data_IF_468020550613
#
_entry.id   IF_468020550613
#
_cell.length_a   1.000
_cell.length_b   1.000
_cell.length_c   1.000
_cell.angle_alpha   90.00
_cell.angle_beta   90.00
_cell.angle_gamma   90.00
#
_symmetry.space_group_name_H-M   'P 1'
#
loop_
_entity.id
_entity.type
_entity.pdbx_description
1 polymer ?
#
# COMPACT_ATOMS: atom_id res chain seq x y z
N UNK A 1 -14.59 5.18 6.23
CA UNK A 1 -13.64 4.52 4.83
C UNK A 1 -14.34 5.69 3.66
N UNK A 2 -12.98 6.02 3.17
CA UNK A 2 -12.75 7.44 2.08
C UNK A 2 -12.61 6.69 0.93
N UNK A 3 -13.33 6.97 -0.29
CA UNK A 3 -13.20 6.60 -1.46
C UNK A 3 -13.27 7.49 -2.27
N UNK A 4 -11.90 7.96 -3.06
CA UNK A 4 -12.06 9.07 -4.40
C UNK A 4 -11.38 8.36 -5.23
N UNK A 5 -11.55 9.09 -6.51
CA UNK A 5 -11.36 8.65 -7.94
C UNK A 5 -10.48 9.97 -8.25
N UNK A 6 -9.46 9.91 -8.92
CA UNK A 6 -8.40 11.12 -8.92
C UNK A 6 -7.86 10.44 -10.29
N UNK A 7 -7.87 11.56 -10.90
CA UNK A 7 -7.47 11.55 -12.30
C UNK A 7 -5.82 12.51 -12.35
N UNK A 8 -5.01 11.44 -12.43
CA UNK A 8 -3.33 11.43 -12.17
C UNK A 8 -2.74 12.69 -11.09
N UNK A 9 -2.45 12.77 -10.10
CA UNK A 9 -1.42 12.73 -9.55
C UNK A 9 -1.57 12.54 -8.00
N UNK A 10 -0.46 11.06 -7.79
CA UNK A 10 -1.06 10.15 -6.82
C UNK A 10 -0.21 10.74 -5.28
N UNK A 11 0.44 11.97 -5.33
CA UNK A 11 1.14 12.67 -4.07
C UNK A 11 0.31 12.66 -2.69
N UNK A 12 -0.59 12.97 -2.89
CA UNK A 12 -1.25 13.64 -1.45
C UNK A 12 -2.11 12.26 -1.01
N UNK A 13 -2.07 11.40 -1.61
CA UNK A 13 -2.85 10.52 -1.28
C UNK A 13 -1.62 9.43 -0.44
N UNK A 14 -0.55 9.67 -1.22
CA UNK A 14 0.20 8.20 -0.15
C UNK A 14 1.18 9.46 0.74
N UNK A 15 0.82 10.72 0.77
CA UNK A 15 1.63 11.87 2.05
C UNK A 15 0.75 10.66 3.41
N UNK A 16 2.18 10.54 4.22
CA UNK A 16 2.35 10.06 5.80
C UNK A 16 1.23 10.35 6.80
N UNK A 17 0.70 9.71 7.42
CA UNK A 17 -0.58 10.41 8.02
C UNK A 17 -0.48 10.44 9.64
N UNK A 18 -0.81 10.94 10.60
CA UNK A 18 -0.48 10.97 11.66
C UNK A 18 -1.05 9.01 12.29
N UNK A 19 -1.65 8.61 12.03
CA UNK A 19 -2.68 7.44 12.19
C UNK A 19 -2.21 6.35 11.51
N UNK A 20 -1.67 5.04 12.09
CA UNK A 20 -1.44 3.92 10.89
C UNK A 20 -2.91 3.79 9.97
N UNK A 21 -2.60 4.09 8.40
CA UNK A 21 -3.30 4.05 7.55
C UNK A 21 -3.02 3.30 6.47
N UNK A 22 -3.57 2.46 6.18
CA UNK A 22 -3.52 1.63 4.48
C UNK A 22 -4.43 2.74 3.85
N UNK A 23 -3.47 2.74 2.64
CA UNK A 23 -3.86 3.32 1.38
C UNK A 23 -3.84 2.12 0.18
N UNK A 24 -4.80 1.75 -0.39
CA UNK A 24 -4.92 0.48 -1.65
C UNK A 24 -4.94 1.84 -2.80
N UNK A 25 -4.38 1.80 -4.14
CA UNK A 25 -4.65 2.36 -5.03
C UNK A 25 -4.42 1.20 -6.19
N UNK A 26 -5.72 1.45 -6.85
CA UNK A 26 -5.97 0.65 -8.50
C UNK A 26 -6.33 1.23 -9.65
N UNK A 27 -6.07 0.87 -10.39
CA UNK A 27 -6.65 1.74 -11.95
C UNK A 27 -8.00 2.01 -12.16
N UNK A 28 -8.14 2.73 -12.58
CA UNK A 28 -9.92 2.86 -12.87
C UNK A 28 -10.17 3.46 -14.56
N UNK A 29 -11.29 2.83 -14.94
CA UNK A 29 -12.64 2.40 -14.75
C UNK A 29 -12.08 0.44 -15.42
N UNK A 30 -12.88 -0.02 -14.51
CA UNK A 30 -12.44 -1.62 -14.41
C UNK A 30 -12.45 -2.36 -15.77
N UNK A 31 -13.34 -1.86 -16.66
CA UNK A 31 -13.58 -2.41 -18.75
C UNK A 31 -12.79 -2.03 -19.04
N UNK A 32 -11.51 -0.89 -18.80
CA UNK A 32 -10.90 -0.36 -20.08
C UNK A 32 -9.45 -1.20 -19.94
N UNK A 33 -9.12 -1.35 -21.59
CA UNK A 33 -8.08 -1.97 -21.69
C UNK A 33 -6.99 -0.64 -22.18
N UNK A 34 -6.36 -0.02 -21.64
CA UNK A 34 -5.48 1.07 -22.58
C UNK A 34 -5.23 2.27 -21.01
N UNK A 35 -4.24 3.08 -21.75
CA UNK A 35 -4.38 4.19 -20.39
C UNK A 35 -5.47 4.47 -19.45
N UNK A 36 -5.27 3.64 -18.12
CA UNK A 36 -6.97 4.13 -17.28
C UNK A 36 -6.16 5.79 -16.62
N UNK A 37 -7.18 6.62 -17.32
CA UNK A 37 -6.75 8.19 -16.36
C UNK A 37 -7.41 8.22 -14.99
N UNK A 38 -8.04 7.34 -14.75
CA UNK A 38 -8.65 7.41 -13.07
C UNK A 38 -7.47 6.59 -12.19
N UNK A 39 -7.66 6.69 -10.77
CA UNK A 39 -7.01 5.60 -10.03
C UNK A 39 -8.65 6.15 -9.16
N UNK A 40 -8.54 4.35 -8.81
CA UNK A 40 -9.63 4.53 -7.29
C UNK A 40 -8.93 4.10 -6.10
N UNK A 41 -8.81 4.74 -4.97
CA UNK A 41 -8.26 4.73 -4.09
C UNK A 41 -9.15 4.54 -3.12
N UNK A 42 -8.63 3.02 -2.12
CA UNK A 42 -9.55 2.96 -0.87
C UNK A 42 -8.27 3.19 0.52
N UNK A 43 -9.11 4.15 1.46
CA UNK A 43 -8.51 5.18 2.37
C UNK A 43 -9.29 3.49 3.66
N UNK A 44 -8.17 3.17 4.67
CA UNK A 44 -8.58 2.51 6.01
C UNK A 44 -7.58 3.17 7.09
N UNK A 45 -8.27 2.77 8.25
CA UNK A 45 -7.51 3.23 9.56
C UNK A 45 -7.14 2.27 10.27
N UNK A 46 -6.47 1.92 10.91
CA UNK A 46 -6.22 0.78 11.92
C UNK A 46 -7.22 1.16 12.87
N UNK A 47 -7.77 0.09 13.47
CA UNK A 47 -9.02 0.30 14.68
C UNK A 47 -8.21 -0.47 15.69
N UNK A 48 -7.92 -1.63 15.07
CA UNK A 48 -7.35 -2.39 16.37
C UNK A 48 -5.79 -3.35 15.77
N UNK A 49 -4.67 -3.19 16.46
CA UNK A 49 -3.53 -4.21 16.02
C UNK A 49 -4.17 -5.05 17.25
N UNK A 50 -3.90 -6.52 16.70
CA UNK A 50 -4.09 -7.67 17.28
C UNK A 50 -2.31 -8.05 17.71
N UNK A 51 -1.97 -8.13 18.36
CA UNK A 51 -0.53 -8.35 18.79
C UNK A 51 -0.51 -10.18 18.43
N UNK A 52 -0.40 -10.73 17.10
CA UNK A 52 0.37 -11.97 17.27
C UNK A 52 1.77 -12.10 17.91
N UNK A 53 1.47 -12.75 18.71
CA UNK A 53 2.97 -13.53 19.57
C UNK A 53 3.07 -14.41 18.72
N UNK A 54 4.26 -14.80 17.95
CA UNK A 54 4.52 -16.25 17.09
C UNK A 54 4.36 -16.20 15.73
N UNK A 55 5.12 -15.28 14.87
CA UNK A 55 6.24 -15.69 13.79
C UNK A 55 6.68 -14.56 13.64
N UNK A 56 8.44 -14.70 13.89
CA UNK A 56 9.32 -14.26 13.36
C UNK A 56 9.33 -15.12 11.91
N UNK A 57 8.65 -14.25 11.09
CA UNK A 57 9.30 -14.69 9.60
C UNK A 57 11.19 -14.44 9.04
N UNK A 58 12.16 -15.41 9.67
CA UNK A 58 13.69 -15.41 9.50
C UNK A 58 13.65 -14.63 8.13
N UNK A 59 13.74 -13.81 7.42
CA UNK A 59 14.41 -13.41 6.69
C UNK A 59 15.62 -13.51 7.13
N UNK A 60 16.54 -14.32 7.05
CA UNK A 60 18.01 -14.63 7.62
C UNK A 60 18.61 -13.96 6.10
N UNK A 61 19.06 -12.57 6.23
CA UNK A 61 19.58 -12.07 5.18
C UNK A 61 21.23 -12.96 5.34
N UNK A 62 20.68 -13.82 4.44
CA UNK A 62 22.12 -15.02 4.02
C UNK A 62 23.31 -13.61 3.70
N UNK A 63 24.20 -13.29 4.97
CA UNK A 63 25.39 -12.84 3.93
C UNK A 63 25.63 -13.93 3.23
N UNK A 64 26.14 -13.36 1.91
CA UNK A 64 27.04 -13.78 1.25
C UNK A 64 28.45 -13.31 1.56
N UNK A 65 28.86 -13.55 2.27
CA UNK A 65 30.41 -13.47 2.44
C UNK A 65 30.84 -14.78 1.50
N UNK A 66 31.55 -14.54 0.22
CA UNK A 66 33.13 -15.14 0.72
C UNK A 66 33.63 -14.34 -0.70
N UNK A 67 35.04 -14.40 -0.38
CA UNK A 67 36.40 -14.11 -1.67
C UNK A 67 36.19 -13.56 -2.54
N UNK A 68 37.11 -12.94 -2.64
CA UNK A 68 37.79 -12.14 -3.77
C UNK A 68 38.55 -10.82 -2.86
#
# INVERSE_FOLDING_TARGET
MLLAVLKRALLIVLAPTKKATLTLVTCYPFHMIGPAPKRFIVRGHLVRQKTQSNFVSRATVLRIGTHG
#
